data_IF_989010395963
#
_entry.id   IF_989010395963
#
_cell.length_a   1.000
_cell.length_b   1.000
_cell.length_c   1.000
_cell.angle_alpha   90.00
_cell.angle_beta   90.00
_cell.angle_gamma   90.00
#
_symmetry.space_group_name_H-M   'P 1'
#
loop_
_entity.id
_entity.type
_entity.pdbx_description
1 polymer ?
#
# COMPACT_ATOMS: atom_id res chain seq x y z
N UNK A 1 -21.97 42.70 -20.20
CA UNK A 1 -21.82 41.08 -19.91
C UNK A 1 -20.81 40.37 -19.34
N UNK A 2 -21.53 40.29 -17.85
CA UNK A 2 -20.95 39.81 -16.70
C UNK A 2 -20.03 38.01 -16.73
N UNK A 3 -18.61 38.23 -16.53
CA UNK A 3 -18.33 36.37 -16.24
C UNK A 3 -17.61 36.48 -15.20
N UNK A 4 -18.61 36.20 -14.01
CA UNK A 4 -18.29 35.58 -12.76
C UNK A 4 -17.12 34.72 -12.42
N UNK A 5 -16.24 35.25 -11.40
CA UNK A 5 -15.54 33.95 -11.37
C UNK A 5 -16.46 32.68 -10.42
N UNK A 6 -16.15 32.04 -11.24
CA UNK A 6 -16.39 30.42 -9.91
C UNK A 6 -15.47 30.15 -9.27
N UNK A 7 -15.20 30.56 -8.17
CA UNK A 7 -13.93 29.27 -7.66
C UNK A 7 -14.63 28.26 -7.01
N UNK A 8 -14.22 26.89 -7.84
CA UNK A 8 -14.28 25.34 -7.23
C UNK A 8 -13.99 25.24 -5.74
N UNK A 9 -15.00 24.92 -4.86
CA UNK A 9 -14.64 25.09 -3.43
C UNK A 9 -14.22 23.00 -3.28
N UNK A 10 -14.21 22.46 -4.12
CA UNK A 10 -13.76 20.84 -3.78
C UNK A 10 -12.54 20.15 -3.97
N UNK A 11 -11.69 21.46 -3.44
CA UNK A 11 -9.80 20.90 -3.44
C UNK A 11 -9.35 20.74 -1.43
N UNK A 12 -10.14 21.64 -0.50
CA UNK A 12 -9.89 21.82 0.33
C UNK A 12 -10.12 20.35 1.55
N UNK A 13 -11.61 20.09 1.42
CA UNK A 13 -12.48 19.05 1.86
C UNK A 13 -11.55 17.61 1.75
N UNK A 14 -10.97 17.04 0.40
CA UNK A 14 -10.21 15.87 0.29
C UNK A 14 -8.85 15.54 1.15
N UNK A 15 -8.21 17.05 1.19
CA UNK A 15 -7.07 16.70 2.38
C UNK A 15 -7.59 16.70 3.73
N UNK A 16 -8.17 17.32 4.38
CA UNK A 16 -9.34 16.81 5.45
C UNK A 16 -9.66 15.56 5.71
N UNK A 17 -10.02 15.18 4.91
CA UNK A 17 -10.57 13.56 4.73
C UNK A 17 -9.39 12.31 5.51
N UNK A 18 -8.47 12.76 4.30
CA UNK A 18 -7.34 11.92 4.44
C UNK A 18 -6.47 12.30 5.89
N UNK A 19 -6.22 13.66 6.31
CA UNK A 19 -5.42 13.44 7.00
C UNK A 19 -6.65 13.31 8.59
N UNK A 20 -7.27 13.18 8.74
CA UNK A 20 -8.12 13.01 9.71
C UNK A 20 -8.24 11.18 9.89
N UNK A 21 -8.37 10.63 8.80
CA UNK A 21 -8.31 8.92 8.72
C UNK A 21 -6.75 8.64 9.12
N UNK A 22 -5.55 8.80 9.12
CA UNK A 22 -4.31 8.35 9.05
C UNK A 22 -4.41 9.18 10.85
N UNK A 23 -5.32 10.30 11.18
CA UNK A 23 -4.72 9.98 12.83
C UNK A 23 -6.14 9.18 13.83
N UNK A 24 -6.62 8.67 13.43
CA UNK A 24 -7.81 7.72 13.87
C UNK A 24 -6.98 6.47 13.57
N UNK A 25 -6.75 5.69 12.86
CA UNK A 25 -5.41 4.61 12.57
C UNK A 25 -3.95 4.44 13.73
N UNK A 26 -3.65 5.68 13.91
CA UNK A 26 -2.25 5.89 14.99
C UNK A 26 -2.42 5.57 16.62
N UNK A 27 -4.22 5.95 16.52
CA UNK A 27 -4.58 5.64 18.08
C UNK A 27 -4.64 4.20 18.22
N UNK A 28 -5.16 3.83 17.36
CA UNK A 28 -5.55 1.88 17.54
C UNK A 28 -4.60 1.03 17.66
N UNK A 29 -2.65 1.50 17.66
CA UNK A 29 -2.02 0.66 17.82
C UNK A 29 -1.34 0.52 18.79
N UNK A 30 -1.19 1.28 19.91
CA UNK A 30 -1.26 0.95 21.71
C UNK A 30 -1.91 0.63 22.78
N UNK A 31 -2.88 -0.82 22.38
CA UNK A 31 -3.23 -1.38 23.44
C UNK A 31 -3.04 -3.37 23.57
N UNK A 32 -2.48 -3.60 23.67
CA UNK A 32 -1.94 -4.78 25.03
C UNK A 32 -0.44 -5.45 24.95
N UNK A 33 -0.06 -5.18 25.98
CA UNK A 33 0.95 -5.58 26.93
C UNK A 33 1.26 -7.30 26.91
N UNK A 34 2.16 -7.46 26.53
CA UNK A 34 3.38 -8.62 26.69
C UNK A 34 3.09 -9.48 27.65
N UNK A 35 2.61 -10.66 27.79
CA UNK A 35 2.93 -11.36 29.07
C UNK A 35 4.00 -12.84 28.59
N UNK A 36 4.76 -13.11 29.22
CA UNK A 36 5.88 -13.82 29.88
C UNK A 36 5.32 -15.23 30.08
N UNK A 37 6.38 -16.40 29.93
CA UNK A 37 5.82 -17.71 30.25
C UNK A 37 5.74 -18.34 31.56
N UNK A 38 4.94 -19.11 31.74
CA UNK A 38 4.49 -19.71 33.62
C UNK A 38 4.98 -20.73 33.52
N UNK A 39 6.06 -21.36 33.76
CA UNK A 39 6.14 -22.82 33.81
C UNK A 39 5.66 -23.78 34.80
N UNK A 40 4.93 -24.83 34.90
CA UNK A 40 4.65 -25.58 35.97
C UNK A 40 4.69 -26.92 35.05
N UNK A 41 5.97 -27.70 35.75
CA UNK A 41 6.29 -29.22 35.08
C UNK A 41 5.54 -30.15 35.67
N UNK A 42 4.96 -31.45 35.92
CA UNK A 42 4.21 -32.18 36.25
C UNK A 42 3.80 -33.70 35.15
N UNK A 43 5.12 -34.82 35.03
CA UNK A 43 4.57 -35.33 34.64
C UNK A 43 3.50 -36.38 35.14
N UNK A 44 2.58 -37.54 34.17
CA UNK A 44 1.75 -38.16 34.61
C UNK A 44 1.51 -38.47 33.57
N UNK A 45 2.06 -39.79 32.76
CA UNK A 45 1.71 -41.00 31.86
C UNK A 45 0.16 -41.52 32.28
N UNK A 46 -0.98 -41.16 31.72
CA UNK A 46 -2.05 -41.82 31.80
C UNK A 46 -1.86 -43.53 31.35
N UNK A 47 -1.04 -44.13 32.50
CA UNK A 47 -1.02 -45.81 32.40
C UNK A 47 -2.43 -45.78 31.73
N UNK A 48 -2.83 -46.41 30.17
CA UNK A 48 -3.65 -46.91 29.84
C UNK A 48 -4.23 -48.54 30.57
N UNK A 49 -5.37 -48.25 31.59
CA UNK A 49 -5.83 -48.91 32.59
C UNK A 49 -6.62 -49.99 31.75
N UNK A 50 -5.57 -51.46 31.23
CA UNK A 50 -6.32 -52.59 31.07
C UNK A 50 -7.63 -52.96 32.21
N UNK A 51 -8.78 -52.81 31.06
CA UNK A 51 -10.07 -53.11 31.58
C UNK A 51 -10.32 -54.49 31.59
N UNK A 52 -9.87 -55.03 32.55
CA UNK A 52 -9.49 -56.83 32.71
C UNK A 52 -11.03 -57.58 32.31
N UNK A 53 -11.82 -58.06 31.25
CA UNK A 53 -12.73 -58.96 31.20
C UNK A 53 -12.73 -60.06 31.81
N UNK A 54 -13.32 -59.56 32.94
CA UNK A 54 -13.65 -60.89 33.62
C UNK A 54 -15.07 -61.47 33.31
N UNK A 55 -14.34 -62.52 32.12
CA UNK A 55 -15.48 -63.56 32.03
C UNK A 55 -15.63 -64.43 32.94
N UNK A 56 -17.12 -63.83 33.56
CA UNK A 56 -17.85 -64.60 34.45
C UNK A 56 -17.54 -66.14 34.20
N UNK A 57 -17.03 -67.27 33.94
CA UNK A 57 -17.07 -68.39 34.22
C UNK A 57 -17.75 -68.65 35.14
N UNK A 58 -18.65 -69.18 34.85
CA UNK A 58 -19.81 -70.39 35.46
C UNK A 58 -20.20 -71.67 35.10
N UNK A 59 -18.75 -72.08 35.01
CA UNK A 59 -18.93 -73.66 35.72
C UNK A 59 -17.75 -74.25 36.61
N UNK A 60 -18.69 -74.66 37.70
CA UNK A 60 -17.57 -75.91 38.46
C UNK A 60 -19.00 -76.39 38.26
N UNK A 61 -18.10 -78.03 38.28
CA UNK A 61 -19.21 -79.03 38.46
C UNK A 61 -18.82 -79.62 39.55
N UNK A 62 -19.51 -79.87 40.43
CA UNK A 62 -18.95 -81.36 41.46
C UNK A 62 -20.27 -81.10 42.53
N UNK A 63 -21.10 -82.32 42.77
CA UNK A 63 -21.10 -83.62 42.39
C UNK A 63 -21.85 -84.19 42.39
N UNK A 64 -22.82 -85.79 42.19
CA UNK A 64 -23.48 -86.04 42.50
C UNK A 64 -24.86 -86.68 43.27
N UNK A 65 -25.95 -86.69 42.76
CA UNK A 65 -26.90 -87.71 42.65
C UNK A 65 -28.39 -87.40 42.22
N UNK A 66 -28.61 -88.43 41.23
CA UNK A 66 -30.26 -89.00 40.81
C UNK A 66 -31.08 -87.85 40.32
N UNK A 67 -31.61 -88.28 39.47
CA UNK A 67 -32.64 -88.03 38.54
C UNK A 67 -34.29 -88.00 39.20
N UNK A 68 -35.47 -86.64 38.54
CA UNK A 68 -36.78 -87.24 38.33
C UNK A 68 -37.04 -86.38 37.00
N UNK A 69 -37.32 -87.25 36.35
CA UNK A 69 -38.24 -87.31 34.84
C UNK A 69 -38.86 -86.28 34.37
N UNK A 70 -39.40 -85.40 33.60
CA UNK A 70 -40.39 -85.03 33.10
C UNK A 70 -39.98 -84.41 31.69
N UNK A 71 -40.72 -85.09 30.77
CA UNK A 71 -40.47 -84.13 29.50
C UNK A 71 -40.91 -82.64 29.17
N UNK A 72 -40.62 -81.65 28.38
CA UNK A 72 -40.77 -81.30 26.85
C UNK A 72 -40.15 -79.84 26.48
N UNK A 73 -39.53 -79.77 25.52
CA UNK A 73 -38.95 -79.10 24.60
C UNK A 73 -39.54 -77.38 24.24
N UNK A 74 -39.52 -76.38 24.18
CA UNK A 74 -40.75 -75.56 23.95
C UNK A 74 -39.16 -74.30 24.16
N UNK A 75 -38.76 -73.82 23.29
CA UNK A 75 -38.74 -72.40 22.37
C UNK A 75 -38.71 -71.33 23.56
N UNK A 76 -37.40 -70.81 23.58
CA UNK A 76 -36.55 -69.83 24.15
C UNK A 76 -37.06 -68.59 22.86
N UNK A 77 -38.13 -67.71 23.12
CA UNK A 77 -38.31 -66.61 22.44
C UNK A 77 -37.54 -65.56 22.59
N UNK A 78 -36.50 -64.99 21.40
CA UNK A 78 -35.80 -64.28 22.08
C UNK A 78 -36.64 -62.77 22.17
N UNK A 79 -35.95 -61.84 23.36
CA UNK A 79 -36.61 -60.55 23.62
C UNK A 79 -37.21 -59.67 22.18
N UNK A 80 -37.93 -59.52 22.09
CA UNK A 80 -38.64 -58.74 20.49
C UNK A 80 -38.16 -57.21 20.79
N UNK A 81 -38.01 -56.93 21.85
CA UNK A 81 -37.72 -55.19 22.16
C UNK A 81 -36.14 -55.28 21.98
N UNK A 82 -35.41 -56.19 22.01
CA UNK A 82 -33.95 -55.58 21.70
C UNK A 82 -33.61 -55.03 19.87
N UNK A 83 -34.04 -56.21 19.55
CA UNK A 83 -34.28 -55.63 18.11
C UNK A 83 -34.67 -54.32 17.57
N UNK A 84 -35.97 -54.02 18.72
CA UNK A 84 -36.71 -52.89 17.72
C UNK A 84 -36.09 -52.08 18.20
N UNK A 85 -35.65 -51.48 19.46
CA UNK A 85 -34.52 -50.41 19.95
C UNK A 85 -33.48 -49.89 18.66
N UNK A 86 -32.64 -51.42 18.49
CA UNK A 86 -31.33 -50.62 17.37
C UNK A 86 -31.77 -50.27 16.33
N UNK A 87 -33.08 -50.88 15.33
CA UNK A 87 -33.73 -50.02 14.29
C UNK A 87 -33.62 -48.67 14.66
N UNK A 88 -34.55 -48.35 15.57
CA UNK A 88 -34.99 -46.79 15.88
C UNK A 88 -33.49 -45.82 16.12
N UNK A 89 -32.40 -46.60 16.57
CA UNK A 89 -30.94 -45.64 17.11
C UNK A 89 -30.50 -45.90 15.64
N UNK A 90 -30.57 -46.75 14.49
CA UNK A 90 -29.96 -47.04 13.24
C UNK A 90 -30.67 -45.98 12.41
N UNK A 91 -31.73 -45.73 12.59
CA UNK A 91 -32.73 -44.87 11.90
C UNK A 91 -32.49 -43.12 12.18
N UNK A 92 -32.14 -42.93 13.55
CA UNK A 92 -32.63 -41.74 14.31
C UNK A 92 -30.50 -41.53 13.88
N UNK A 93 -29.59 -42.46 14.16
CA UNK A 93 -28.35 -42.11 13.31
C UNK A 93 -28.09 -42.22 11.90
N UNK A 94 -28.52 -42.85 11.19
CA UNK A 94 -28.28 -41.86 9.86
C UNK A 94 -29.58 -41.00 9.01
N UNK A 95 -30.22 -40.53 10.23
CA UNK A 95 -31.01 -39.30 9.97
C UNK A 95 -29.96 -38.18 10.58
N UNK A 96 -29.74 -38.22 11.51
CA UNK A 96 -28.54 -37.00 12.16
C UNK A 96 -27.04 -37.34 11.47
N UNK A 97 -26.85 -38.17 11.01
CA UNK A 97 -25.50 -38.27 9.68
C UNK A 97 -26.30 -37.59 8.61
N UNK A 98 -27.86 -37.85 8.25
CA UNK A 98 -27.76 -36.80 6.88
C UNK A 98 -28.06 -35.56 7.28
N UNK A 99 -28.62 -35.11 8.39
CA UNK A 99 -28.34 -33.75 8.84
C UNK A 99 -27.31 -33.03 9.08
N UNK A 100 -26.15 -33.83 9.57
CA UNK A 100 -24.90 -33.38 9.42
C UNK A 100 -24.59 -33.11 8.41
N UNK A 101 -24.16 -34.25 7.71
CA UNK A 101 -23.92 -33.90 5.79
C UNK A 101 -24.23 -32.90 5.64
N UNK A 102 -26.07 -32.26 5.47
CA UNK A 102 -26.45 -31.71 4.81
C UNK A 102 -25.74 -30.31 5.71
N UNK A 103 -26.03 -30.24 6.56
CA UNK A 103 -25.60 -28.89 7.44
C UNK A 103 -23.96 -28.77 7.35
N UNK A 104 -23.03 -29.39 6.83
CA UNK A 104 -21.82 -29.43 6.40
C UNK A 104 -21.59 -28.78 5.02
N UNK A 105 -22.23 -29.49 4.28
CA UNK A 105 -22.51 -29.10 2.77
C UNK A 105 -23.01 -27.28 2.82
N UNK A 106 -24.22 -27.22 3.20
CA UNK A 106 -24.05 -26.03 3.65
C UNK A 106 -23.05 -24.84 3.41
N UNK A 107 -22.95 -24.97 5.23
CA UNK A 107 -21.31 -24.57 5.57
C UNK A 107 -20.15 -24.28 4.98
N UNK A 108 -20.36 -25.47 4.18
CA UNK A 108 -18.86 -25.09 3.04
C UNK A 108 -18.73 -24.64 2.02
N UNK A 109 -20.17 -24.42 1.55
CA UNK A 109 -20.94 -23.91 0.09
C UNK A 109 -21.07 -22.06 0.48
N UNK A 110 -21.55 -21.68 1.93
CA UNK A 110 -20.83 -20.43 2.32
C UNK A 110 -19.64 -19.88 2.60
N UNK A 111 -19.00 -21.02 2.83
CA UNK A 111 -17.52 -20.38 3.24
C UNK A 111 -16.70 -20.58 1.66
N UNK A 112 -16.89 -21.44 0.79
CA UNK A 112 -16.59 -20.69 -0.42
C UNK A 112 -17.28 -19.60 -1.27
N UNK A 113 -18.99 -19.51 -1.14
CA UNK A 113 -19.10 -18.45 -1.75
C UNK A 113 -18.50 -16.94 -0.77
N UNK A 114 -18.03 -17.17 -0.08
CA UNK A 114 -17.41 -15.39 0.77
C UNK A 114 -15.80 -15.90 0.21
N UNK A 115 -15.46 -16.96 0.17
CA UNK A 115 -14.23 -16.98 -0.42
C UNK A 115 -13.97 -16.51 -1.95
N UNK A 116 -14.87 -16.47 -2.75
CA UNK A 116 -14.60 -16.44 -4.09
C UNK A 116 -15.06 -14.81 -4.14
N UNK A 117 -15.95 -14.60 -3.01
CA UNK A 117 -17.07 -12.99 -3.62
C UNK A 117 -15.17 -12.29 -3.04
N UNK A 118 -14.75 -12.53 -2.07
CA UNK A 118 -13.43 -11.90 -1.88
C UNK A 118 -12.20 -12.32 -2.55
N UNK A 119 -12.25 -13.06 -2.90
CA UNK A 119 -11.02 -13.31 -4.56
C UNK A 119 -11.71 -13.03 -5.89
N UNK A 120 -12.65 -12.44 -5.85
CA UNK A 120 -13.36 -11.70 -7.11
C UNK A 120 -13.18 -10.13 -6.91
N UNK A 121 -13.67 -9.57 -5.85
CA UNK A 121 -12.84 -8.02 -5.27
C UNK A 121 -11.30 -7.91 -5.66
N UNK A 122 -10.58 -8.82 -4.69
CA UNK A 122 -9.21 -8.64 -5.09
C UNK A 122 -8.53 -9.09 -6.51
N UNK A 123 -9.22 -10.00 -7.48
CA UNK A 123 -9.23 -9.59 -9.24
C UNK A 123 -9.25 -8.62 -9.47
N UNK A 124 -10.40 -7.79 -9.09
CA UNK A 124 -10.86 -6.41 -9.76
C UNK A 124 -9.96 -5.36 -9.09
N UNK A 125 -9.38 -5.42 -7.86
CA UNK A 125 -8.07 -4.39 -7.44
C UNK A 125 -7.18 -4.50 -8.39
N UNK A 126 -6.70 -5.74 -8.20
CA UNK A 126 -5.35 -6.27 -9.20
C UNK A 126 -5.37 -5.74 -10.80
N UNK A 127 -6.67 -5.65 -11.19
CA UNK A 127 -7.08 -5.12 -13.02
C UNK A 127 -6.62 -3.26 -12.17
N UNK A 128 -7.18 -2.78 -11.66
CA UNK A 128 -7.15 -1.54 -10.85
C UNK A 128 -5.99 -0.96 -10.94
N UNK A 129 -5.25 -1.83 -9.70
CA UNK A 129 -3.80 -1.45 -9.61
C UNK A 129 -2.95 -1.46 -10.83
N UNK A 130 -3.67 -2.33 -11.86
CA UNK A 130 -2.42 -2.93 -12.54
C UNK A 130 -3.06 -1.46 -13.82
N UNK A 131 -4.24 -0.87 -14.25
CA UNK A 131 -4.05 0.27 -14.94
C UNK A 131 -3.26 1.27 -14.52
N UNK A 132 -4.08 1.57 -12.80
CA UNK A 132 -3.32 3.00 -11.83
C UNK A 132 -1.35 3.11 -12.59
N UNK A 133 -0.83 1.69 -12.38
CA UNK A 133 0.07 1.48 -12.67
C UNK A 133 0.94 1.75 -14.12
N UNK A 134 -0.02 1.58 -15.23
CA UNK A 134 0.08 1.72 -16.79
C UNK A 134 0.22 3.09 -16.64
N UNK A 135 -1.14 3.97 -16.48
CA UNK A 135 -1.13 5.12 -16.39
C UNK A 135 -0.46 6.01 -15.71
N UNK A 136 0.43 5.88 -14.34
CA UNK A 136 1.48 6.70 -14.06
C UNK A 136 2.57 6.35 -14.62
N UNK A 137 2.78 5.02 -15.04
CA UNK A 137 3.94 4.79 -16.11
C UNK A 137 4.07 6.10 -17.39
N UNK A 138 2.78 6.02 -18.13
CA UNK A 138 2.95 6.70 -19.09
C UNK A 138 2.99 8.40 -19.03
N UNK A 139 2.05 8.88 -17.96
CA UNK A 139 2.60 9.80 -17.14
C UNK A 139 4.02 10.45 -16.52
N UNK A 140 4.70 9.12 -16.41
CA UNK A 140 6.37 9.31 -16.57
C UNK A 140 7.16 9.75 -17.60
N UNK A 141 6.92 9.05 -18.55
CA UNK A 141 7.04 9.03 -19.58
C UNK A 141 7.13 10.38 -20.78
N UNK A 142 5.60 10.78 -20.27
CA UNK A 142 5.66 12.31 -21.38
C UNK A 142 6.47 13.15 -20.19
N UNK A 143 6.11 12.92 -18.65
CA UNK A 143 6.82 13.91 -18.38
C UNK A 143 8.52 14.29 -18.79
N UNK A 144 8.83 13.11 -18.93
CA UNK A 144 10.56 12.65 -19.13
C UNK A 144 10.57 13.24 -20.70
N UNK A 145 9.80 13.15 -21.35
CA UNK A 145 9.95 13.72 -22.41
C UNK A 145 9.79 14.90 -22.56
N UNK A 146 8.71 15.79 -21.89
CA UNK A 146 8.18 17.22 -21.91
C UNK A 146 9.74 17.93 -21.19
N UNK A 147 10.23 17.20 -19.61
CA UNK A 147 11.24 17.95 -19.59
C UNK A 147 12.72 17.50 -20.45
N UNK A 148 13.00 16.88 -21.03
CA UNK A 148 13.85 16.75 -22.33
C UNK A 148 14.20 17.82 -23.26
N UNK A 149 12.44 18.17 -23.72
CA UNK A 149 12.46 19.40 -24.75
C UNK A 149 12.77 20.70 -23.95
N UNK A 150 12.00 21.08 -22.54
CA UNK A 150 12.63 22.16 -21.95
C UNK A 150 14.08 22.39 -21.58
N UNK A 151 14.91 21.29 -21.40
CA UNK A 151 15.95 21.41 -21.08
C UNK A 151 16.74 21.55 -22.21
N UNK A 152 16.38 21.19 -23.61
CA UNK A 152 17.29 21.48 -24.89
C UNK A 152 16.93 23.13 -25.42
N UNK A 153 15.58 23.52 -25.30
CA UNK A 153 14.79 24.75 -24.66
C UNK A 153 15.63 25.94 -24.27
N UNK A 154 16.12 25.78 -23.48
CA UNK A 154 17.05 26.38 -22.05
C UNK A 154 18.05 26.60 -22.61
N UNK A 155 19.02 25.54 -22.91
CA UNK A 155 20.04 25.16 -23.75
C UNK A 155 20.30 26.35 -24.97
N UNK A 156 19.43 26.27 -25.87
CA UNK A 156 19.65 27.31 -26.77
C UNK A 156 19.15 28.86 -26.64
N UNK A 157 18.56 28.95 -25.52
CA UNK A 157 17.48 30.85 -24.78
C UNK A 157 19.22 30.93 -24.47
N UNK A 158 19.76 30.04 -23.57
CA UNK A 158 21.39 30.27 -22.98
C UNK A 158 22.36 30.25 -23.81
N UNK A 159 22.28 29.71 -24.82
CA UNK A 159 23.55 30.26 -25.99
C UNK A 159 23.04 31.81 -26.85
N UNK A 160 21.51 31.52 -26.52
CA UNK A 160 21.35 32.87 -27.64
C UNK A 160 21.31 34.25 -26.90
N UNK A 161 21.62 33.85 -25.47
CA UNK A 161 21.70 35.08 -24.58
C UNK A 161 23.39 35.44 -24.60
N UNK A 162 24.25 34.29 -24.38
CA UNK A 162 25.29 34.61 -24.49
C UNK A 162 25.69 35.15 -25.19
N UNK A 163 25.71 34.80 -26.91
CA UNK A 163 25.69 35.14 -28.09
C UNK A 163 25.77 36.77 -28.33
N UNK A 164 24.29 37.39 -27.79
CA UNK A 164 23.96 38.71 -27.77
C UNK A 164 24.89 39.33 -26.64
N UNK A 165 24.94 38.76 -25.72
CA UNK A 165 26.24 39.54 -24.48
C UNK A 165 26.95 39.80 -25.16
N UNK A 166 27.92 38.92 -25.91
CA UNK A 166 29.22 39.10 -26.51
C UNK A 166 29.62 40.25 -27.56
N UNK A 167 28.09 40.21 -28.30
CA UNK A 167 27.88 41.29 -29.49
C UNK A 167 27.51 42.83 -28.75
N UNK A 168 26.67 42.65 -27.60
CA UNK A 168 26.58 43.90 -26.66
C UNK A 168 28.08 44.23 -26.27
N UNK A 169 28.67 43.80 -25.70
CA UNK A 169 29.85 43.74 -25.16
C UNK A 169 30.53 44.29 -26.14
N UNK A 170 31.00 43.61 -27.43
CA UNK A 170 31.73 44.24 -28.29
C UNK A 170 31.45 45.75 -29.53
N UNK A 171 30.15 45.95 -29.43
CA UNK A 171 29.80 47.19 -29.48
C UNK A 171 30.15 48.04 -28.41
N UNK A 172 29.61 47.53 -27.43
CA UNK A 172 30.05 48.84 -26.10
C UNK A 172 31.23 49.02 -26.47
N UNK A 173 32.39 48.47 -26.33
CA UNK A 173 33.89 48.67 -26.48
C UNK A 173 34.20 49.52 -27.67
N UNK A 174 33.38 49.44 -28.86
CA UNK A 174 33.42 50.14 -29.98
C UNK A 174 33.35 51.40 -29.74
N UNK A 175 32.16 51.50 -28.95
CA UNK A 175 31.59 52.68 -28.73
C UNK A 175 32.43 53.77 -27.74
N UNK A 176 32.91 52.73 -26.21
CA UNK A 176 33.91 53.73 -25.79
C UNK A 176 35.15 54.16 -26.45
N UNK A 177 35.30 53.02 -27.38
CA UNK A 177 36.87 53.78 -28.17
C UNK A 177 36.62 54.95 -28.77
N UNK A 178 35.40 55.00 -29.69
CA UNK A 178 34.89 56.02 -30.25
C UNK A 178 35.01 57.76 -29.82
N UNK A 179 34.28 57.03 -28.30
CA UNK A 179 34.01 58.53 -27.39
C UNK A 179 35.62 58.76 -27.09
N UNK A 180 36.29 57.98 -26.61
CA UNK A 180 37.50 58.53 -26.22
C UNK A 180 38.60 59.06 -27.52
N UNK A 181 38.20 58.59 -28.43
CA UNK A 181 39.01 59.24 -29.66
C UNK A 181 38.71 60.77 -29.79
N UNK A 182 37.01 60.65 -30.00
CA UNK A 182 36.07 62.21 -29.90
C UNK A 182 36.42 62.86 -29.22
N UNK A 183 36.68 62.97 -27.59
CA UNK A 183 37.14 63.87 -26.81
C UNK A 183 38.64 63.69 -27.06
N UNK A 184 39.49 62.99 -27.37
CA UNK A 184 40.61 63.33 -27.33
C UNK A 184 40.89 64.37 -28.63
N UNK A 185 40.00 64.45 -30.03
CA UNK A 185 40.14 65.45 -31.16
C UNK A 185 39.58 66.79 -30.34
N UNK A 186 38.55 66.84 -29.70
CA UNK A 186 37.68 68.06 -29.12
C UNK A 186 38.90 68.27 -27.92
N UNK A 187 39.80 67.85 -27.48
CA UNK A 187 40.73 68.29 -26.24
C UNK A 187 42.00 69.27 -26.92
N UNK A 188 42.34 68.88 -28.57
CA UNK A 188 43.41 69.16 -29.00
C UNK A 188 42.59 70.70 -29.81
N UNK A 189 41.44 70.41 -30.14
CA UNK A 189 41.00 71.70 -30.65
C UNK A 189 40.51 72.64 -29.62
N UNK A 190 40.50 72.66 -28.42
CA UNK A 190 40.44 73.58 -27.17
C UNK A 190 42.23 73.98 -27.17
N UNK A 191 42.50 73.04 -27.04
CA UNK A 191 44.39 73.25 -26.96
C UNK A 191 44.81 74.68 -28.02
N UNK A 192 44.37 74.47 -29.54
CA UNK A 192 44.22 74.70 -30.88
C UNK A 192 43.60 76.36 -30.55
N UNK A 193 42.86 76.49 -29.43
CA UNK A 193 42.01 77.43 -29.40
C UNK A 193 42.14 78.66 -28.44
N UNK A 194 43.15 78.14 -27.69
CA UNK A 194 43.27 78.80 -26.31
C UNK A 194 44.60 80.44 -26.93
N UNK A 195 44.41 81.34 -26.48
CA UNK A 195 45.02 82.46 -27.33
C UNK A 195 46.30 82.18 -27.19
N UNK A 196 47.10 82.51 -27.80
CA UNK A 196 48.50 82.71 -28.30
C UNK A 196 49.12 84.05 -27.51
N UNK A 197 50.05 84.00 -26.50
CA UNK A 197 50.16 84.68 -25.65
C UNK A 197 51.17 86.11 -26.50
N UNK A 198 50.30 87.19 -26.77
CA UNK A 198 50.90 88.13 -27.35
C UNK A 198 52.21 89.07 -27.05
N UNK A 199 53.15 88.10 -27.99
CA UNK A 199 54.14 89.55 -27.53
C UNK A 199 54.56 90.44 -27.00
N UNK A 200 54.29 91.18 -25.86
CA UNK A 200 54.22 92.05 -25.21
C UNK A 200 55.37 93.08 -25.82
N UNK A 201 54.62 94.17 -26.62
CA UNK A 201 55.83 94.94 -27.17
C UNK A 201 55.75 96.20 -25.68
N UNK A 202 56.80 95.65 -25.36
CA UNK A 202 57.61 96.62 -24.50
C UNK A 202 57.48 97.84 -24.93
N UNK A 203 56.67 98.98 -25.48
CA UNK A 203 56.03 100.39 -25.30
C UNK A 203 57.30 101.00 -24.47
N UNK A 204 58.53 101.12 -24.94
CA UNK A 204 59.58 102.24 -24.12
C UNK A 204 58.98 103.37 -24.76
N UNK A 205 58.38 104.35 -23.37
CA UNK A 205 58.19 105.88 -23.67
C UNK A 205 58.53 105.80 -21.85
N UNK A 206 59.13 107.67 -22.18
CA UNK A 206 59.54 107.93 -21.40
C UNK A 206 60.97 107.87 -20.65
N UNK A 207 61.82 108.98 -20.60
CA UNK A 207 62.23 109.58 -20.83
C UNK A 207 63.59 110.17 -21.25
#
# INVERSE_FOLDING_TARGET
>A
MNTDKSAAPGKMENEEIYMNQVKMQAAAFKDKKRRSPDNKEGADDPAYENFTLTFRNRDQPKGSHSPAKNKVPSQSRPPLDSAQGLYWLHRAMVSLSLLLALSCVILLALVLMKNSEMSQELLNLKGELQNVSLSAQGCLELQKEAWSTLNQNTRIAVQGINTLKNKVQEQSQKLLRAISETRAKLDKIEMLKMPNPSPSSKSMRRR
#
